data_IF_323455191499
#
_entry.id   IF_323455191499
#
_cell.length_a   1.000
_cell.length_b   1.000
_cell.length_c   1.000
_cell.angle_alpha   90.00
_cell.angle_beta   90.00
_cell.angle_gamma   90.00
#
_symmetry.space_group_name_H-M   'P 1'
#
loop_
_entity.id
_entity.type
_entity.pdbx_description
1 polymer ?
#
# COMPACT_ATOMS: atom_id res chain seq x y z
N UNK A 1 13.41 -9.16 -14.42
CA UNK A 1 12.79 -9.09 -12.99
C UNK A 1 14.07 -9.15 -12.18
N UNK A 2 14.03 -8.85 -11.17
CA UNK A 2 14.76 -9.19 -9.72
C UNK A 2 14.61 -10.23 -9.32
N UNK A 3 14.78 -10.67 -8.01
CA UNK A 3 14.81 -12.31 -7.51
C UNK A 3 13.87 -11.84 -6.19
N UNK A 4 13.20 -13.08 -5.71
CA UNK A 4 12.53 -12.60 -4.95
C UNK A 4 13.07 -12.01 -3.93
N UNK A 5 14.37 -12.03 -3.18
CA UNK A 5 15.05 -11.48 -2.42
C UNK A 5 15.36 -10.07 -2.21
N UNK A 6 15.52 -9.60 -3.44
CA UNK A 6 15.91 -8.36 -3.75
C UNK A 6 14.26 -7.36 -3.74
N UNK A 7 13.10 -7.89 -4.12
CA UNK A 7 11.79 -7.22 -3.62
C UNK A 7 11.48 -7.55 -2.17
N UNK A 8 11.54 -8.73 -1.27
CA UNK A 8 11.91 -8.83 -0.38
C UNK A 8 12.31 -7.65 0.41
N UNK A 9 13.48 -7.72 0.51
CA UNK A 9 14.83 -5.99 0.66
C UNK A 9 13.82 -4.54 0.52
N UNK A 10 13.32 -4.82 -1.04
CA UNK A 10 12.43 -3.33 -1.23
C UNK A 10 11.50 -2.91 -0.33
N UNK A 11 10.57 -4.02 -0.14
CA UNK A 11 9.38 -3.89 1.01
C UNK A 11 9.73 -3.67 1.90
N UNK A 12 10.58 -4.43 2.62
CA UNK A 12 10.95 -4.02 4.16
C UNK A 12 11.76 -2.21 4.44
N UNK A 13 12.73 -1.83 3.25
CA UNK A 13 13.13 -0.94 3.38
C UNK A 13 12.14 0.46 2.86
N UNK A 14 11.00 0.00 2.33
CA UNK A 14 9.45 0.64 2.69
C UNK A 14 9.15 0.86 3.52
N UNK A 15 8.81 0.02 4.31
CA UNK A 15 8.46 -0.04 5.41
C UNK A 15 9.37 1.08 6.98
N UNK A 16 10.69 0.55 6.36
CA UNK A 16 11.54 1.18 7.55
C UNK A 16 11.62 3.04 7.35
N UNK A 17 11.00 3.14 5.65
CA UNK A 17 10.98 4.75 5.22
C UNK A 17 9.85 4.79 6.00
N UNK A 18 8.49 4.35 5.67
CA UNK A 18 7.16 5.21 6.53
C UNK A 18 7.74 4.77 7.78
N UNK A 19 7.94 4.08 8.99
CA UNK A 19 8.45 4.23 10.33
C UNK A 19 9.11 5.40 10.68
N UNK A 20 10.35 5.42 9.67
CA UNK A 20 11.16 6.95 9.73
C UNK A 20 10.38 8.19 9.86
N UNK A 21 9.16 8.07 9.09
CA UNK A 21 8.99 9.44 8.38
C UNK A 21 9.96 10.01 7.68
N UNK A 22 10.41 9.16 6.58
CA UNK A 22 11.37 9.45 5.95
C UNK A 22 11.50 10.18 4.23
N UNK A 23 10.87 11.21 4.16
CA UNK A 23 10.34 11.91 2.93
C UNK A 23 10.97 11.24 1.45
N UNK A 24 12.13 11.44 1.24
CA UNK A 24 13.25 11.45 0.86
C UNK A 24 13.28 9.83 0.56
N UNK A 25 13.42 8.75 1.96
CA UNK A 25 13.66 7.23 1.39
C UNK A 25 12.49 6.90 0.48
N UNK A 26 11.15 7.29 1.34
CA UNK A 26 9.79 6.83 0.73
C UNK A 26 10.11 6.88 -0.89
N UNK A 27 10.29 8.39 -1.08
CA UNK A 27 10.50 8.50 -2.59
C UNK A 27 11.20 7.98 -3.43
N UNK A 28 12.54 7.56 -2.95
CA UNK A 28 13.62 7.11 -3.62
C UNK A 28 12.59 5.02 -3.77
N UNK A 29 11.51 4.45 -2.82
CA UNK A 29 11.38 3.46 -3.23
C UNK A 29 9.87 2.98 -4.40
N UNK A 30 9.73 4.16 -4.57
CA UNK A 30 8.70 4.31 -5.69
C UNK A 30 9.31 4.81 -7.09
N UNK A 31 8.16 4.61 -8.01
CA UNK A 31 8.41 4.93 -9.38
C UNK A 31 7.70 6.55 -9.69
N UNK A 32 8.42 7.37 -10.30
CA UNK A 32 7.94 8.74 -10.62
C UNK A 32 6.43 8.76 -10.21
N UNK A 33 5.40 7.74 -11.00
CA UNK A 33 3.89 7.70 -11.35
C UNK A 33 3.28 6.71 -10.90
N UNK A 34 3.89 5.89 -9.63
CA UNK A 34 3.58 4.84 -8.95
C UNK A 34 1.68 5.15 -7.85
N UNK A 35 1.08 4.37 -8.06
CA UNK A 35 -0.35 4.49 -7.63
C UNK A 35 -0.77 4.06 -5.97
N UNK A 36 -0.80 4.62 -4.77
CA UNK A 36 -1.37 3.76 -3.85
C UNK A 36 -2.94 3.74 -4.14
N UNK A 37 -3.30 2.37 -4.21
CA UNK A 37 -4.89 2.02 -3.92
C UNK A 37 -5.37 2.02 -2.46
N UNK A 38 -6.65 2.81 -2.52
CA UNK A 38 -6.95 2.30 -1.17
C UNK A 38 -8.72 1.64 -0.95
N UNK A 39 -9.46 1.05 -0.16
CA UNK A 39 -10.56 1.29 -0.28
C UNK A 39 -10.71 2.67 0.38
N UNK A 40 -12.95 2.70 -0.08
CA UNK A 40 -13.46 4.13 0.00
C UNK A 40 -12.64 4.21 1.90
N UNK A 41 -13.44 5.41 2.21
CA UNK A 41 -13.17 6.21 3.17
C UNK A 41 -11.94 7.04 3.45
N UNK A 42 -10.99 7.34 2.88
CA UNK A 42 -10.03 7.99 3.28
C UNK A 42 -10.36 9.03 2.45
N UNK A 43 -9.64 10.01 2.28
CA UNK A 43 -10.14 11.54 1.35
C UNK A 43 -9.02 11.86 0.82
N UNK A 44 -9.07 11.99 -0.78
CA UNK A 44 -8.05 12.39 -1.82
C UNK A 44 -7.22 10.91 -2.28
N UNK A 45 -8.10 9.53 -2.58
CA UNK A 45 -7.38 8.48 -2.72
C UNK A 45 -8.02 8.18 -4.63
N UNK A 46 -7.00 7.50 -5.08
CA UNK A 46 -5.93 6.69 -4.56
C UNK A 46 -4.81 8.12 -4.82
N UNK A 47 -3.88 7.31 -4.12
CA UNK A 47 -2.61 8.69 -3.65
C UNK A 47 -1.61 8.61 -5.24
N UNK A 48 -1.47 9.48 -6.03
CA UNK A 48 -1.09 9.27 -7.58
C UNK A 48 0.79 9.96 -7.21
N UNK A 49 1.79 9.57 -7.52
CA UNK A 49 2.88 9.82 -7.83
C UNK A 49 3.42 9.65 -6.12
N UNK A 50 5.30 9.19 -6.13
CA UNK A 50 6.29 8.88 -5.39
C UNK A 50 6.06 10.31 -4.20
N UNK A 51 6.24 11.46 -5.13
CA UNK A 51 5.51 12.53 -3.58
C UNK A 51 4.80 12.54 -3.17
N UNK A 52 3.46 12.57 -3.53
CA UNK A 52 2.34 12.45 -2.85
C UNK A 52 2.47 11.32 -1.83
N UNK A 53 2.47 9.98 -2.26
CA UNK A 53 2.63 8.87 -1.02
C UNK A 53 3.50 9.45 -0.33
N UNK A 54 4.40 9.75 -0.21
CA UNK A 54 6.18 10.02 0.41
C UNK A 54 5.67 11.17 1.82
N UNK A 55 4.67 11.77 1.34
CA UNK A 55 4.06 13.24 2.11
C UNK A 55 2.81 12.75 2.99
N UNK A 56 1.89 11.82 2.36
CA UNK A 56 1.13 11.22 3.08
C UNK A 56 1.02 10.58 4.31
N UNK A 57 2.46 9.32 3.94
CA UNK A 57 3.03 8.64 4.43
C UNK A 57 3.57 9.19 6.54
N UNK A 58 4.19 10.40 5.70
CA UNK A 58 5.04 11.04 6.52
C UNK A 58 3.92 12.24 7.53
N UNK A 59 2.83 12.75 6.87
CA UNK A 59 1.79 12.89 7.91
C UNK A 59 0.79 12.16 9.05
N UNK A 60 1.09 11.28 8.33
CA UNK A 60 0.50 9.62 9.21
C UNK A 60 1.68 9.48 10.92
N UNK A 61 3.11 9.66 10.10
CA UNK A 61 3.43 9.37 11.37
C UNK A 61 3.53 10.73 12.09
N UNK A 62 3.69 11.79 11.61
CA UNK A 62 3.61 13.32 12.35
C UNK A 62 2.12 13.35 13.24
N UNK A 63 1.16 13.27 12.81
CA UNK A 63 -0.12 13.39 13.07
C UNK A 63 -0.95 12.45 13.99
N UNK A 64 -0.49 10.59 13.82
CA UNK A 64 -1.29 9.81 14.17
C UNK A 64 -0.67 9.27 15.40
N UNK A 65 0.58 9.34 14.87
CA UNK A 65 1.95 8.25 15.69
C UNK A 65 1.88 7.04 14.65
N UNK A 66 1.80 7.14 13.57
CA UNK A 66 1.93 5.87 12.60
C UNK A 66 2.65 4.79 12.49
N UNK A 67 3.04 3.68 13.22
CA UNK A 67 4.17 2.70 12.70
C UNK A 67 3.16 1.56 11.85
N UNK A 68 4.23 0.87 11.44
CA UNK A 68 3.40 -0.76 10.56
C UNK A 68 4.33 -1.61 10.83
N UNK A 69 4.14 -2.58 11.01
CA UNK A 69 4.37 -4.30 11.32
C UNK A 69 4.40 -4.73 9.68
N UNK A 70 5.28 -5.51 9.16
CA UNK A 70 5.36 -6.38 8.11
C UNK A 70 4.70 -7.89 8.79
N UNK A 71 4.00 -8.54 9.06
CA UNK A 71 3.09 -9.33 9.71
C UNK A 71 3.48 -10.89 8.98
N UNK A 72 3.33 -10.66 7.90
CA UNK A 72 3.69 -11.62 6.76
C UNK A 72 4.23 -11.42 5.04
N UNK A 73 5.44 -11.63 4.12
CA UNK A 73 5.56 -11.54 3.49
C UNK A 73 5.63 -12.96 2.51
N UNK A 74 4.63 -12.59 1.45
CA UNK A 74 4.95 -13.51 0.17
C UNK A 74 5.44 -12.94 -1.79
N UNK A 75 6.18 -13.64 -1.71
CA UNK A 75 7.21 -12.78 -3.26
C UNK A 75 6.93 -13.92 -3.92
N UNK A 76 6.14 -13.31 -5.38
CA UNK A 76 6.29 -13.97 -6.59
C UNK A 76 7.28 -15.06 -7.00
N UNK A 77 7.52 -15.69 -7.59
CA UNK A 77 8.43 -16.08 -7.94
C UNK A 77 9.08 -16.15 -9.68
N UNK A 78 7.59 -15.54 -10.26
CA UNK A 78 7.68 -15.63 -11.60
C UNK A 78 6.88 -14.02 -12.20
N UNK A 79 7.10 -13.41 -11.34
CA UNK A 79 6.34 -12.09 -11.74
C UNK A 79 6.86 -11.19 -10.61
N UNK A 80 6.75 -9.66 -10.77
CA UNK A 80 7.47 -8.79 -10.31
C UNK A 80 6.15 -8.31 -9.20
N UNK A 81 5.63 -8.57 -8.50
CA UNK A 81 4.43 -9.03 -7.46
C UNK A 81 4.78 -9.47 -6.18
N UNK A 82 4.47 -9.03 -5.42
CA UNK A 82 4.32 -9.29 -3.99
C UNK A 82 3.21 -9.04 -2.92
N UNK A 83 2.95 -10.05 -1.66
CA UNK A 83 1.29 -10.09 -0.97
C UNK A 83 1.94 -10.19 0.45
N UNK A 84 1.31 -8.86 1.12
CA UNK A 84 1.79 -8.97 2.94
C UNK A 84 0.51 -8.61 3.35
N UNK A 85 0.75 -9.59 4.96
CA UNK A 85 -0.34 -8.53 6.03
C UNK A 85 0.41 -7.49 6.87
N UNK A 86 -0.46 -7.00 7.09
CA UNK A 86 0.28 -5.51 7.48
C UNK A 86 -0.28 -5.04 8.92
N UNK A 87 0.36 -4.36 10.03
CA UNK A 87 -0.75 -3.94 10.99
C UNK A 87 0.13 -2.58 11.11
N UNK A 88 -0.91 -1.71 10.95
CA UNK A 88 -0.74 -0.09 11.27
C UNK A 88 -1.18 0.08 12.37
N UNK A 89 0.28 0.63 12.93
CA UNK A 89 0.14 1.10 15.25
C UNK A 89 -0.58 2.44 14.75
N UNK A 90 -1.20 3.01 15.52
CA UNK A 90 -2.02 4.19 15.32
C UNK A 90 -1.67 4.63 16.98
N UNK A 91 -0.55 5.31 17.34
CA UNK A 91 -0.13 5.25 18.79
C UNK A 91 -0.46 6.10 19.46
N UNK A 92 -0.97 7.37 18.55
CA UNK A 92 -1.72 8.37 19.57
C UNK A 92 -3.09 8.16 20.19
N UNK A 93 -3.61 7.25 19.75
CA UNK A 93 -4.99 6.96 19.85
C UNK A 93 -5.20 5.72 20.19
N UNK A 94 -4.04 4.98 20.38
CA UNK A 94 -4.14 3.44 20.53
C UNK A 94 -4.93 2.58 20.12
N UNK A 95 -5.24 2.85 18.89
CA UNK A 95 -5.94 1.64 18.25
C UNK A 95 -4.62 1.15 16.75
N UNK A 96 -5.33 -0.29 16.47
CA UNK A 96 -4.30 -0.94 15.30
C UNK A 96 -5.44 -1.18 14.14
N UNK A 97 -5.07 -1.16 13.08
CA UNK A 97 -5.59 -1.86 12.01
C UNK A 97 -5.00 -2.73 11.32
N UNK A 98 -5.36 -3.67 10.71
CA UNK A 98 -4.67 -5.07 10.34
C UNK A 98 -5.17 -4.80 8.65
N UNK A 99 -4.34 -5.37 7.97
CA UNK A 99 -4.91 -4.99 6.15
C UNK A 99 -3.93 -6.54 5.36
N UNK A 100 -4.07 -6.68 4.34
CA UNK A 100 -3.16 -6.90 3.26
C UNK A 100 -3.02 -6.05 1.83
N UNK A 101 -1.84 -6.02 1.82
CA UNK A 101 -1.20 -4.94 0.43
C UNK A 101 -1.17 -6.28 -0.94
N UNK A 102 -1.40 -6.05 -2.14
CA UNK A 102 -0.62 -6.37 -3.14
C UNK A 102 0.36 -4.96 -3.58
N UNK A 103 1.54 -5.98 -3.91
CA UNK A 103 2.50 -4.93 -4.66
C UNK A 103 3.30 -5.02 -6.46
N UNK A 104 3.03 -4.12 -7.31
CA UNK A 104 3.58 -4.23 -8.46
C UNK A 104 4.91 -3.90 -8.35
N UNK A 105 5.85 -4.04 -9.08
CA UNK A 105 7.33 -3.69 -9.19
C UNK A 105 7.43 -3.46 -10.47
N UNK A 106 8.28 -2.04 -10.66
CA UNK A 106 8.79 -1.73 -11.99
C UNK A 106 9.78 -1.75 -11.74
N UNK A 107 11.34 -2.26 -12.08
CA UNK A 107 12.68 -2.22 -12.60
C UNK A 107 13.08 -2.50 -10.79
N UNK A 108 13.65 -1.43 -9.91
CA UNK A 108 13.81 -1.92 -8.91
C UNK A 108 13.45 -1.02 -7.89
N UNK A 109 12.45 -0.47 -8.13
CA UNK A 109 10.95 0.27 -7.63
C UNK A 109 9.62 -0.44 -7.58
N UNK A 110 8.69 0.24 -6.82
CA UNK A 110 7.53 -0.22 -6.29
C UNK A 110 6.71 1.07 -7.43
N UNK A 111 6.03 0.20 -8.17
CA UNK A 111 4.81 0.64 -9.25
C UNK A 111 3.30 0.84 -8.49
N UNK A 112 2.62 0.08 -8.19
CA UNK A 112 1.55 0.11 -7.57
C UNK A 112 1.86 -0.16 -6.37
N UNK A 113 0.42 -0.18 -5.58
CA UNK A 113 0.32 -1.02 -4.16
C UNK A 113 -1.33 -0.76 -4.14
N UNK A 114 -1.57 -1.90 -3.67
CA UNK A 114 -3.36 -2.19 -3.73
C UNK A 114 -3.39 -2.56 -2.03
N UNK A 115 -3.69 -1.43 -0.93
CA UNK A 115 -4.23 -1.97 0.00
C UNK A 115 -5.80 -2.23 0.34
N UNK A 116 -5.95 -3.83 1.09
CA UNK A 116 -7.07 -4.31 1.54
C UNK A 116 -7.57 -4.26 2.52
N UNK A 117 -8.60 -3.60 3.61
CA UNK A 117 -8.90 -3.64 4.37
C UNK A 117 -9.96 -3.27 4.82
N UNK A 118 -10.84 -3.90 5.63
CA UNK A 118 -12.35 -3.24 6.45
C UNK A 118 -12.30 -2.07 6.59
N UNK A 119 -12.94 -0.74 5.04
CA UNK A 119 -13.68 0.49 5.30
C UNK A 119 -14.34 0.24 6.36
N UNK A 120 -14.51 1.28 6.99
CA UNK A 120 -16.13 1.81 7.51
C UNK A 120 -16.76 2.12 6.48
N UNK A 121 -18.21 1.77 6.71
CA UNK A 121 -19.00 1.34 5.36
C UNK A 121 -19.60 2.21 5.50
N UNK A 122 -19.66 2.91 4.03
CA UNK A 122 -20.10 3.81 2.97
C UNK A 122 -21.13 2.63 2.73
N UNK A 123 -22.84 3.09 2.89
CA UNK A 123 -23.38 2.31 2.68
C UNK A 123 -23.86 2.31 1.03
N UNK A 124 -23.83 1.31 0.57
CA UNK A 124 -23.98 0.84 -0.82
C UNK A 124 -22.63 0.37 -2.00
N UNK A 125 -21.74 0.75 -1.36
CA UNK A 125 -20.35 0.36 -1.53
C UNK A 125 -20.07 -1.21 -1.17
N UNK A 126 -19.05 -1.99 -2.31
CA UNK A 126 -18.71 -3.07 -2.26
C UNK A 126 -17.61 -3.11 -0.80
N UNK A 127 -17.94 -3.96 -0.15
CA UNK A 127 -16.44 -3.55 1.29
C UNK A 127 -15.22 -3.85 0.57
N UNK A 128 -14.22 -2.98 0.94
CA UNK A 128 -12.64 -3.71 0.10
C UNK A 128 -12.75 -3.33 -1.38
N UNK A 129 -13.63 -2.35 -2.27
CA UNK A 129 -13.40 -2.21 -3.21
C UNK A 129 -12.31 -0.98 -3.40
N UNK A 130 -11.45 -0.89 -4.18
CA UNK A 130 -10.83 0.26 -3.92
C UNK A 130 -11.03 1.07 -5.34
N UNK A 131 -10.96 1.99 -4.29
CA UNK A 131 -11.42 3.57 -5.41
C UNK A 131 -10.90 3.96 -6.78
N UNK A 132 -11.36 4.26 -7.92
CA UNK A 132 -10.64 4.29 -8.69
C UNK A 132 -9.53 3.31 -9.68
N UNK A 133 -10.29 1.90 -9.39
CA UNK A 133 -9.13 0.93 -9.88
C UNK A 133 -10.48 0.13 -10.73
N UNK A 134 -9.42 0.67 -11.78
CA UNK A 134 -10.51 -0.55 -12.69
C UNK A 134 -10.79 -2.08 -13.20
N UNK A 135 -11.94 -2.28 -12.03
CA UNK A 135 -11.47 -3.64 -12.70
C UNK A 135 -12.09 -4.45 -13.55
N UNK A 136 -12.94 -4.01 -14.71
CA UNK A 136 -13.13 -4.62 -15.18
C UNK A 136 -12.33 -4.53 -16.46
N UNK A 137 -11.42 -3.33 -16.56
CA UNK A 137 -10.49 -3.78 -17.27
C UNK A 137 -9.31 -4.05 -17.29
N UNK A 138 -9.16 -4.48 -15.83
CA UNK A 138 -7.85 -5.82 -15.43
C UNK A 138 -8.61 -6.74 -15.06
N UNK A 139 -9.23 -7.59 -15.41
CA UNK A 139 -9.94 -8.44 -16.14
C UNK A 139 -10.76 -9.34 -14.43
N UNK A 140 -11.01 -8.13 -13.38
CA UNK A 140 -11.80 -9.07 -12.39
C UNK A 140 -13.49 -9.00 -12.75
N UNK A 141 -14.06 -10.15 -11.89
CA UNK A 141 -15.14 -10.59 -11.84
C UNK A 141 -16.01 -9.30 -11.08
N UNK A 142 -16.91 -9.03 -11.97
CA UNK A 142 -17.82 -8.05 -11.87
C UNK A 142 -19.07 -7.80 -11.32
N UNK A 143 -19.60 -9.53 -10.97
CA UNK A 143 -20.88 -10.19 -10.58
C UNK A 143 -20.38 -11.70 -10.39
N UNK A 144 -21.45 -12.44 -9.49
CA UNK A 144 -21.58 -13.66 -9.10
C UNK A 144 -21.35 -14.64 -10.19
N UNK A 145 -20.65 -15.97 -10.07
CA UNK A 145 -20.60 -16.95 -10.78
C UNK A 145 -22.18 -16.79 -11.62
#
# INVERSE_FOLDING_TARGET
MHTPDFYDALIRRYFDACNAGSHQALVDCFTPDAVHYFPAGLPEVPWRGADTIARKWVWCVETLGSQWTIDRILISHDKPEAMIEWTHWKNKSGTALRGAEWYIFEGERIQEIRAYYASPADKGVAINELVDFDYAARGYSLKSP
#
